data_IF_680626558615
#
_entry.id   IF_680626558615
#
_cell.length_a   1.000
_cell.length_b   1.000
_cell.length_c   1.000
_cell.angle_alpha   90.00
_cell.angle_beta   90.00
_cell.angle_gamma   90.00
#
_symmetry.space_group_name_H-M   'P 1'
#
loop_
_entity.id
_entity.type
_entity.pdbx_description
1 polymer ?
#
# COMPACT_ATOMS: atom_id res chain seq x y z
N UNK A 1 14.37 21.46 -6.58
CA UNK A 1 15.12 20.32 -6.87
C UNK A 1 15.43 19.35 -5.60
N UNK A 2 14.10 18.27 -5.67
CA UNK A 2 14.04 17.28 -4.41
C UNK A 2 14.10 15.94 -4.81
N UNK A 3 15.31 15.61 -5.07
CA UNK A 3 15.92 14.10 -5.81
C UNK A 3 14.92 13.15 -5.47
N UNK A 4 15.08 12.10 -6.30
CA UNK A 4 14.06 11.16 -6.40
C UNK A 4 15.14 10.30 -5.88
N UNK A 5 15.02 9.64 -4.41
CA UNK A 5 16.02 9.10 -3.72
C UNK A 5 15.09 7.89 -3.01
N UNK A 6 14.65 6.69 -3.17
CA UNK A 6 14.02 5.18 -3.14
C UNK A 6 13.14 6.32 -2.91
N UNK A 7 12.05 5.13 -4.18
CA UNK A 7 10.16 5.24 -3.74
C UNK A 7 10.53 3.91 -2.91
N UNK A 8 10.17 4.01 -1.46
CA UNK A 8 9.65 3.67 -0.78
C UNK A 8 8.36 3.17 -0.74
N UNK A 9 7.77 1.94 -1.29
CA UNK A 9 6.67 1.64 -1.94
C UNK A 9 5.66 0.41 -1.14
N UNK A 10 5.08 0.80 -0.33
CA UNK A 10 4.14 -0.21 0.28
C UNK A 10 3.99 -1.44 -0.50
N UNK A 11 3.90 -2.50 1.00
CA UNK A 11 3.43 -3.89 -0.08
C UNK A 11 2.54 -4.83 1.02
N UNK A 12 1.64 -5.73 0.80
CA UNK A 12 0.57 -6.68 1.47
C UNK A 12 1.08 -8.00 1.45
N UNK A 13 1.06 -7.74 2.79
CA UNK A 13 1.40 -9.63 2.98
C UNK A 13 -0.27 -9.96 3.26
N UNK A 14 -0.54 -11.10 2.22
CA UNK A 14 -1.40 -11.81 1.79
C UNK A 14 -1.92 -12.58 2.62
N UNK A 15 -1.17 -13.45 3.35
CA UNK A 15 -1.15 -14.24 4.60
C UNK A 15 -1.15 -13.95 5.53
N UNK A 16 -1.53 -12.62 6.04
CA UNK A 16 -1.91 -11.13 6.96
C UNK A 16 -3.48 -10.61 6.72
N UNK A 17 -3.10 -10.26 5.52
CA UNK A 17 -4.27 -9.30 4.68
C UNK A 17 -5.80 -10.44 5.21
N UNK A 18 -6.87 -9.59 5.47
CA UNK A 18 -8.26 -9.80 5.56
C UNK A 18 -8.95 -10.04 4.60
N UNK A 19 -8.46 -8.84 3.42
CA UNK A 19 -9.07 -8.46 2.83
C UNK A 19 -10.44 -7.62 3.17
N UNK A 20 -9.96 -6.59 4.37
CA UNK A 20 -11.38 -5.83 5.01
C UNK A 20 -11.24 -4.48 4.55
N UNK A 21 -10.39 -4.15 2.98
CA UNK A 21 -10.97 -3.03 2.28
C UNK A 21 -10.42 -1.35 2.90
N UNK A 22 -10.04 -1.63 3.96
CA UNK A 22 -9.80 0.01 4.56
C UNK A 22 -8.84 0.70 4.36
N UNK A 23 -7.94 0.43 3.72
CA UNK A 23 -6.39 0.96 2.91
C UNK A 23 -7.21 1.46 1.89
N UNK A 24 -8.03 0.82 0.64
CA UNK A 24 -8.55 0.96 -0.39
C UNK A 24 -8.90 2.88 -0.59
N UNK A 25 -9.83 3.61 0.35
CA UNK A 25 -10.29 4.62 0.23
C UNK A 25 -8.97 5.57 1.30
N UNK A 26 -8.16 5.31 2.02
CA UNK A 26 -6.88 5.92 2.68
C UNK A 26 -5.61 6.24 1.76
N UNK A 27 -5.56 5.49 0.01
CA UNK A 27 -4.65 6.02 -0.74
C UNK A 27 -5.59 6.99 -1.38
N UNK A 28 -4.74 8.27 -1.08
CA UNK A 28 -4.69 9.68 -2.67
C UNK A 28 -4.71 9.33 -3.76
N UNK A 29 -3.89 8.39 -3.89
CA UNK A 29 -3.29 8.41 -5.53
C UNK A 29 -3.90 7.13 -6.02
N UNK A 30 -4.86 6.36 -5.43
CA UNK A 30 -5.52 4.96 -5.60
C UNK A 30 -4.46 4.21 -6.14
N UNK A 31 -3.56 3.82 -5.46
CA UNK A 31 -2.47 3.12 -5.70
C UNK A 31 -2.79 1.30 -5.59
N UNK A 32 -3.75 1.13 -4.55
CA UNK A 32 -4.30 -0.19 -3.88
C UNK A 32 -5.27 -1.05 -4.51
N UNK A 33 -5.82 -1.49 -4.99
CA UNK A 33 -6.38 -2.64 -5.58
C UNK A 33 -6.99 -3.95 -5.55
N UNK A 34 -8.12 -4.21 -5.70
CA UNK A 34 -8.38 -5.29 -5.32
C UNK A 34 -8.83 -6.45 -6.62
N UNK A 35 -7.88 -7.40 -6.41
CA UNK A 35 -7.60 -8.29 -8.29
C UNK A 35 -8.00 -9.70 -7.57
N UNK A 36 -9.03 -10.50 -8.63
CA UNK A 36 -8.78 -11.51 -8.14
C UNK A 36 -9.28 -11.61 -6.73
N UNK A 37 -9.99 -10.72 -5.81
CA UNK A 37 -9.85 -11.20 -4.46
C UNK A 37 -8.71 -11.27 -3.27
N UNK A 38 -7.42 -10.56 -4.36
CA UNK A 38 -6.04 -10.00 -4.00
C UNK A 38 -6.09 -8.67 -3.55
N UNK A 39 -5.02 -8.13 -2.48
CA UNK A 39 -5.31 -6.53 -2.17
C UNK A 39 -3.40 -6.43 -3.01
N UNK A 40 -3.87 -5.69 -4.11
CA UNK A 40 -2.29 -5.63 -4.97
C UNK A 40 -1.64 -3.85 -4.50
N UNK A 41 -0.97 -3.86 -4.70
CA UNK A 41 -0.05 -2.35 -4.60
C UNK A 41 0.75 -1.97 -5.56
N UNK A 42 0.37 -0.94 -6.58
CA UNK A 42 1.14 -0.65 -7.65
C UNK A 42 2.52 0.02 -7.50
N UNK A 43 3.55 0.07 -7.81
CA UNK A 43 4.07 0.76 -7.25
C UNK A 43 4.45 2.11 -8.02
N UNK A 44 4.25 2.13 -9.21
CA UNK A 44 4.07 3.10 -10.23
C UNK A 44 3.25 4.80 -9.91
N UNK A 45 2.50 4.20 -9.10
CA UNK A 45 1.08 4.64 -8.46
C UNK A 45 1.41 5.38 -6.70
N UNK A 46 2.11 4.39 -6.54
CA UNK A 46 2.39 4.61 -4.80
C UNK A 46 3.08 5.70 -4.44
N UNK A 47 2.98 6.53 -3.82
CA UNK A 47 3.45 8.04 -3.52
C UNK A 47 4.69 7.69 -2.04
N UNK A 48 4.53 6.56 -1.62
CA UNK A 48 4.88 6.26 -0.57
C UNK A 48 4.62 6.66 0.71
N UNK A 49 3.74 7.84 1.08
CA UNK A 49 2.31 8.30 1.89
C UNK A 49 2.12 7.68 3.28
N UNK A 50 2.76 6.60 3.07
CA UNK A 50 2.05 5.53 4.06
C UNK A 50 0.62 5.69 5.14
N UNK A 51 -0.23 6.11 4.23
CA UNK A 51 -1.78 6.36 5.07
C UNK A 51 -2.50 4.80 5.47
N UNK A 52 -1.97 3.85 4.37
CA UNK A 52 -2.69 2.84 4.48
C UNK A 52 -2.21 2.08 5.49
N UNK A 53 -0.44 1.89 6.22
CA UNK A 53 -0.45 1.40 6.85
C UNK A 53 -1.06 1.46 8.28
N UNK A 54 -0.76 2.52 8.64
CA UNK A 54 -1.29 2.68 9.99
C UNK A 54 -2.76 2.36 10.58
N UNK A 55 -3.81 2.33 9.71
CA UNK A 55 -5.03 1.60 9.68
C UNK A 55 -4.97 0.35 9.86
N UNK A 56 -4.03 -0.47 9.54
CA UNK A 56 -4.72 -1.58 9.03
C UNK A 56 -4.71 -2.21 10.46
N UNK A 57 -5.83 -2.96 10.70
CA UNK A 57 -6.34 -3.76 11.94
C UNK A 57 -5.20 -4.91 12.56
N UNK A 58 -4.84 -5.50 10.87
CA UNK A 58 -4.16 -7.00 10.90
C UNK A 58 -2.74 -6.56 10.77
N UNK A 59 -2.14 -5.11 10.56
CA UNK A 59 -1.06 -5.55 10.42
C UNK A 59 0.21 -5.42 9.30
N UNK A 60 -0.87 -5.95 7.88
CA UNK A 60 -0.66 -6.28 6.61
C UNK A 60 0.24 -5.50 5.64
N UNK A 61 0.34 -4.10 6.10
CA UNK A 61 0.75 -3.59 5.19
C UNK A 61 2.41 -3.19 5.34
N UNK A 62 3.21 -2.75 4.84
CA UNK A 62 4.73 -2.71 5.47
C UNK A 62 5.36 -1.52 4.56
N UNK A 63 6.25 -0.89 4.23
CA UNK A 63 6.87 0.07 3.59
C UNK A 63 8.45 -0.64 3.43
N UNK A 64 8.32 -1.04 1.96
CA UNK A 64 9.75 -1.34 1.56
C UNK A 64 10.39 -0.65 0.41
N UNK A 65 11.76 -0.72 0.01
CA UNK A 65 12.69 -0.18 -0.53
C UNK A 65 12.11 -0.30 -2.18
N UNK A 66 12.30 -0.10 -2.82
CA UNK A 66 11.73 -0.06 -4.26
C UNK A 66 12.89 0.04 -5.21
#
# INVERSE_FOLDING_TARGET
>A
MRRARAAEVAVVDLAVCDRCGLCLPLCPPEAIHLELSDLVIHPQTCTGCRKCVAPCPVGALAMVDA
#
